data_IF_275860793164
#
_entry.id   IF_275860793164
#
_cell.length_a   1.000
_cell.length_b   1.000
_cell.length_c   1.000
_cell.angle_alpha   90.00
_cell.angle_beta   90.00
_cell.angle_gamma   90.00
#
_symmetry.space_group_name_H-M   'P 1'
#
loop_
_entity.id
_entity.type
_entity.pdbx_description
1 polymer ?
#
# COMPACT_ATOMS: atom_id res chain seq x y z
N UNK A 1 -31.37 -7.51 -1.53
CA UNK A 1 -30.97 -6.75 -0.50
C UNK A 1 -30.56 -5.54 -2.10
N UNK A 2 -29.49 -6.20 -2.65
CA UNK A 2 -28.48 -5.04 -3.38
C UNK A 2 -29.53 -4.13 -4.24
N UNK A 3 -30.36 -4.20 -4.56
CA UNK A 3 -31.07 -3.64 -5.61
C UNK A 3 -31.95 -2.01 -5.01
N UNK A 4 -31.98 -2.42 -3.36
CA UNK A 4 -32.52 -1.08 -2.44
C UNK A 4 -31.47 0.01 -1.71
N UNK A 5 -29.71 -0.39 -1.52
CA UNK A 5 -28.85 -0.01 -1.12
C UNK A 5 -28.38 1.10 -1.79
N UNK A 6 -28.27 1.63 -3.19
CA UNK A 6 -28.52 3.23 -3.45
C UNK A 6 -29.37 3.23 -3.38
N UNK A 7 -30.73 3.57 -3.68
CA UNK A 7 -31.42 4.25 -3.02
C UNK A 7 -31.53 4.61 -2.14
N UNK A 8 -31.30 3.85 -0.60
CA UNK A 8 -31.17 4.00 0.75
C UNK A 8 -29.93 4.92 0.93
N UNK A 9 -28.83 5.06 0.19
CA UNK A 9 -27.13 5.61 0.02
C UNK A 9 -28.21 7.34 -0.60
N UNK A 10 -28.61 7.55 -1.40
CA UNK A 10 -29.15 8.38 -2.39
C UNK A 10 -30.00 9.51 -1.03
N UNK A 11 -30.94 8.43 -0.54
CA UNK A 11 -32.04 9.17 0.16
C UNK A 11 -31.70 9.61 1.19
N UNK A 12 -30.61 9.19 1.94
CA UNK A 12 -29.96 9.30 3.34
C UNK A 12 -28.21 10.58 2.87
N UNK A 13 -28.46 10.30 2.11
CA UNK A 13 -27.52 12.13 1.70
C UNK A 13 -27.96 13.33 1.31
N UNK A 14 -29.33 12.88 0.45
CA UNK A 14 -30.05 14.01 0.47
C UNK A 14 -30.47 14.60 1.71
N UNK A 15 -31.26 13.77 2.59
CA UNK A 15 -31.26 14.02 3.69
C UNK A 15 -30.85 14.92 4.71
N UNK A 16 -29.38 14.21 4.49
CA UNK A 16 -27.95 14.78 5.36
C UNK A 16 -27.75 16.23 4.47
N UNK A 17 -27.96 16.54 4.02
CA UNK A 17 -28.00 17.96 3.11
C UNK A 17 -29.10 18.93 3.41
N UNK A 18 -30.08 18.22 3.98
CA UNK A 18 -30.97 19.11 4.33
C UNK A 18 -31.10 19.06 5.74
N UNK A 19 -30.65 18.51 6.46
CA UNK A 19 -30.79 18.59 8.11
C UNK A 19 -29.37 17.80 8.37
N UNK A 20 -28.31 17.91 8.28
CA UNK A 20 -27.34 17.75 8.85
C UNK A 20 -27.04 17.01 10.48
N UNK A 21 -27.44 17.94 11.50
CA UNK A 21 -27.19 16.95 12.90
C UNK A 21 -27.87 15.83 13.22
N UNK A 22 -29.38 16.08 12.53
CA UNK A 22 -30.63 14.36 12.77
C UNK A 22 -29.72 13.54 11.73
N UNK A 23 -29.05 13.38 10.72
CA UNK A 23 -29.15 12.41 10.04
C UNK A 23 -27.35 12.04 9.87
N UNK A 24 -26.47 12.67 10.55
CA UNK A 24 -25.14 12.20 10.37
C UNK A 24 -24.85 10.70 10.95
N UNK A 25 -25.72 10.11 12.54
CA UNK A 25 -25.88 8.87 12.81
C UNK A 25 -26.80 8.21 11.27
N UNK A 26 -27.62 8.66 11.15
CA UNK A 26 -28.18 7.48 9.63
C UNK A 26 -27.63 7.36 9.05
N UNK A 27 -26.43 8.02 8.15
CA UNK A 27 -25.56 8.53 7.23
C UNK A 27 -24.79 7.82 7.13
N UNK A 28 -24.02 7.69 8.11
CA UNK A 28 -22.88 6.89 8.55
C UNK A 28 -23.32 5.10 9.25
N UNK A 29 -24.41 5.07 9.24
CA UNK A 29 -24.93 3.87 9.37
C UNK A 29 -25.31 3.11 7.95
N UNK A 30 -26.03 3.96 7.04
CA UNK A 30 -25.91 3.18 5.34
C UNK A 30 -24.87 3.39 5.27
N UNK A 31 -23.52 4.33 4.99
CA UNK A 31 -22.35 4.13 4.54
C UNK A 31 -21.26 2.89 5.06
N UNK A 32 -21.48 2.29 6.66
CA UNK A 32 -21.04 1.20 7.19
C UNK A 32 -21.72 0.07 6.67
N UNK A 33 -23.30 0.29 6.13
CA UNK A 33 -23.91 -1.23 5.58
C UNK A 33 -23.57 -1.29 4.31
N UNK A 34 -23.33 -0.33 3.87
CA UNK A 34 -22.69 0.03 2.20
C UNK A 34 -20.85 -1.06 2.21
N UNK A 35 -20.14 -0.36 2.83
CA UNK A 35 -18.88 -1.37 3.00
C UNK A 35 -18.86 -2.58 3.24
N UNK A 36 -19.75 -2.96 4.13
CA UNK A 36 -19.68 -4.03 4.77
C UNK A 36 -20.60 -5.11 3.80
N UNK A 37 -21.31 -4.64 3.05
CA UNK A 37 -21.93 -5.72 1.94
C UNK A 37 -21.13 -5.56 0.47
N UNK A 38 -19.70 -4.44 0.46
CA UNK A 38 -19.14 -4.66 -0.56
C UNK A 38 -18.20 -5.50 -0.05
N UNK A 39 -17.48 -5.78 0.63
CA UNK A 39 -16.34 -6.64 1.56
C UNK A 39 -17.21 -8.35 1.36
N UNK A 40 -18.23 -8.41 1.27
CA UNK A 40 -19.28 -9.28 1.05
C UNK A 40 -19.57 -10.13 -0.57
N UNK A 41 -19.46 -8.71 -0.84
CA UNK A 41 -19.47 -9.19 -2.74
C UNK A 41 -18.29 -9.19 -3.29
N UNK A 42 -16.79 -9.42 -2.63
CA UNK A 42 -15.50 -8.92 -3.13
C UNK A 42 -15.28 -8.14 -3.50
N UNK A 43 -15.73 -6.59 -3.38
CA UNK A 43 -15.59 -5.70 -3.89
C UNK A 43 -14.68 -4.73 -2.86
N UNK A 44 -13.91 -4.94 -2.49
CA UNK A 44 -13.06 -4.46 -1.26
C UNK A 44 -12.27 -2.82 -2.05
N UNK A 45 -12.23 -2.05 -2.93
CA UNK A 45 -12.17 -0.76 -3.15
C UNK A 45 -13.46 -0.02 -2.84
N UNK A 46 -15.09 -0.60 -3.23
CA UNK A 46 -15.86 -0.09 -2.94
C UNK A 46 -15.90 0.33 -1.66
N UNK A 47 -15.95 -0.89 -1.19
CA UNK A 47 -15.85 -0.89 0.24
C UNK A 47 -15.23 0.00 1.21
N UNK A 48 -13.79 0.19 0.80
CA UNK A 48 -13.27 1.63 1.50
C UNK A 48 -13.51 2.39 1.44
N UNK A 49 -13.79 2.88 -0.13
CA UNK A 49 -14.69 4.25 -0.65
C UNK A 49 -16.26 4.52 0.51
N UNK A 50 -16.91 3.21 0.43
CA UNK A 50 -17.65 3.58 1.65
C UNK A 50 -17.50 3.94 3.23
N UNK A 51 -16.58 3.24 3.55
CA UNK A 51 -16.08 3.30 4.99
C UNK A 51 -15.16 5.07 5.13
N UNK A 52 -14.33 5.11 4.21
CA UNK A 52 -13.92 5.94 4.07
C UNK A 52 -14.57 7.54 4.22
N UNK A 53 -16.22 7.58 3.77
CA UNK A 53 -16.72 8.63 3.61
C UNK A 53 -17.86 8.07 4.95
N UNK A 54 -17.56 7.01 5.57
CA UNK A 54 -18.45 7.08 6.63
C UNK A 54 -17.57 7.47 8.10
N UNK A 55 -16.38 7.50 7.95
CA UNK A 55 -15.20 8.56 8.64
C UNK A 55 -15.51 10.02 8.38
N UNK A 56 -15.55 10.40 7.77
CA UNK A 56 -15.58 11.49 6.89
C UNK A 56 -16.99 12.12 7.70
N UNK A 57 -17.61 11.38 7.26
CA UNK A 57 -19.75 11.94 8.10
C UNK A 57 -19.79 11.80 9.51
N UNK A 58 -18.81 10.77 10.05
CA UNK A 58 -18.67 11.26 11.49
C UNK A 58 -17.65 12.00 12.35
N UNK A 59 -16.99 12.90 11.40
CA UNK A 59 -15.96 14.18 11.74
C UNK A 59 -16.65 14.30 13.24
N UNK A 60 -16.17 14.75 14.12
CA UNK A 60 -17.32 15.55 15.43
C UNK A 60 -17.65 14.81 16.26
N UNK A 61 -17.71 13.49 16.07
CA UNK A 61 -18.32 12.53 17.45
C UNK A 61 -17.87 11.10 17.34
N UNK A 62 -16.54 11.40 18.25
CA UNK A 62 -16.41 10.07 18.65
C UNK A 62 -16.59 8.94 18.71
N UNK A 63 -18.53 8.76 19.13
CA UNK A 63 -18.55 7.44 18.25
C UNK A 63 -19.68 6.74 17.56
N UNK A 64 -19.66 7.49 16.54
CA UNK A 64 -19.55 7.40 15.48
C UNK A 64 -18.55 7.30 14.46
N UNK A 65 -17.05 8.28 14.97
CA UNK A 65 -15.69 7.44 14.37
C UNK A 65 -15.77 6.41 14.56
N UNK A 66 -15.75 5.82 16.00
CA UNK A 66 -14.96 4.48 16.37
C UNK A 66 -16.27 3.44 15.64
N UNK A 67 -17.50 3.30 15.04
CA UNK A 67 -18.03 2.83 14.94
C UNK A 67 -17.86 2.94 13.50
N UNK A 68 -17.67 3.93 12.65
CA UNK A 68 -16.89 4.13 11.11
C UNK A 68 -15.96 3.31 10.90
N UNK A 69 -14.88 3.30 11.87
CA UNK A 69 -13.48 2.83 11.69
C UNK A 69 -13.51 1.14 11.93
N UNK A 70 -14.50 0.68 12.37
CA UNK A 70 -14.76 -0.90 11.99
C UNK A 70 -14.68 -0.80 10.90
N UNK A 71 -15.36 -0.39 10.18
CA UNK A 71 -15.73 -0.62 8.69
C UNK A 71 -14.75 -0.17 7.69
N UNK A 72 -13.87 0.56 8.15
CA UNK A 72 -12.87 0.79 7.87
C UNK A 72 -11.55 0.00 7.82
N UNK A 73 -11.25 -0.53 8.93
CA UNK A 73 -10.64 -1.84 8.93
C UNK A 73 -11.03 -3.15 8.81
N UNK A 74 -12.76 -3.47 8.34
CA UNK A 74 -12.92 -4.60 7.74
C UNK A 74 -12.53 -4.54 5.93
N UNK A 75 -12.56 -2.96 5.21
CA UNK A 75 -12.67 -2.89 4.16
C UNK A 75 -10.85 -3.20 3.56
N UNK A 76 -9.88 -2.75 4.70
CA UNK A 76 -8.61 -2.63 4.47
C UNK A 76 -8.70 -4.21 4.57
N UNK A 77 -8.73 -4.78 5.58
CA UNK A 77 -7.93 -6.31 5.86
C UNK A 77 -9.08 -7.32 4.32
N UNK A 78 -10.11 -6.26 3.70
CA UNK A 78 -10.88 -6.67 2.44
C UNK A 78 -9.72 -7.06 1.13
N UNK A 79 -9.22 -5.66 0.61
CA UNK A 79 -7.77 -5.63 0.23
C UNK A 79 -7.20 -6.09 0.37
N UNK A 80 -6.57 -6.36 1.62
CA UNK A 80 -5.67 -7.42 2.22
C UNK A 80 -5.59 -8.67 2.34
N UNK A 81 -6.26 -9.37 1.17
CA UNK A 81 -6.85 -10.68 1.32
C UNK A 81 -5.31 -11.28 0.78
N UNK A 82 -4.06 -10.37 0.29
CA UNK A 82 -2.82 -10.96 -0.29
C UNK A 82 -1.59 -11.05 0.92
N UNK A 83 -1.76 -9.85 1.23
CA UNK A 83 -0.59 -9.36 2.25
C UNK A 83 -0.57 -8.08 3.19
N UNK A 84 -0.08 -8.03 4.46
CA UNK A 84 -0.13 -7.07 5.68
C UNK A 84 -1.04 -6.60 6.58
N UNK A 85 -1.35 -7.25 7.59
CA UNK A 85 -1.76 -6.27 9.07
C UNK A 85 -1.25 -5.21 9.37
N UNK A 86 -1.67 -4.02 9.22
CA UNK A 86 -1.24 -3.10 9.91
C UNK A 86 -2.04 -2.27 10.79
N UNK A 87 -1.99 -1.35 12.07
CA UNK A 87 -3.06 -1.29 13.07
C UNK A 87 -3.48 0.51 12.57
N UNK A 88 -4.80 0.47 13.29
CA UNK A 88 -5.33 1.71 12.73
C UNK A 88 -5.20 2.63 13.94
N UNK A 89 -4.41 3.42 14.96
CA UNK A 89 -4.39 4.40 15.38
C UNK A 89 -5.53 5.09 15.78
N UNK A 90 -6.79 5.10 16.48
CA UNK A 90 -7.44 6.08 16.33
C UNK A 90 -7.38 7.00 17.51
N UNK A 91 -6.84 8.24 16.93
CA UNK A 91 -6.24 9.63 18.42
C UNK A 91 -7.92 10.03 18.85
N UNK A 92 -8.35 9.87 19.86
CA UNK A 92 -9.99 9.99 20.36
C UNK A 92 -9.20 11.37 20.96
N UNK A 93 -9.89 12.79 20.17
CA UNK A 93 -9.26 13.58 20.09
C UNK A 93 -10.21 14.21 21.58
N UNK A 94 -9.86 14.74 22.65
CA UNK A 94 -10.32 15.39 23.92
C UNK A 94 -11.02 16.75 23.46
N UNK A 95 -11.87 17.49 24.49
CA UNK A 95 -12.64 18.05 24.86
C UNK A 95 -12.50 19.64 24.52
N UNK A 96 -12.65 20.54 23.24
CA UNK A 96 -12.91 21.66 23.16
C UNK A 96 -12.69 22.18 21.75
N UNK A 97 -13.59 22.91 21.25
CA UNK A 97 -14.33 24.51 21.78
C UNK A 97 -14.37 25.41 20.56
N UNK A 98 -15.44 26.14 20.74
CA UNK A 98 -16.08 26.61 19.63
C UNK A 98 -15.35 27.93 18.74
N UNK A 99 -15.25 27.48 17.65
CA UNK A 99 -14.56 28.64 16.64
C UNK A 99 -13.87 28.32 15.06
N UNK A 100 -14.74 28.84 14.22
CA UNK A 100 -15.06 28.27 12.80
C UNK A 100 -13.11 28.48 12.10
N UNK A 101 -12.86 28.28 11.77
CA UNK A 101 -11.84 28.61 10.29
C UNK A 101 -11.13 27.10 9.71
N UNK A 102 -11.18 26.98 8.51
CA UNK A 102 -10.50 25.74 7.23
C UNK A 102 -9.64 24.91 8.76
N UNK A 103 -10.04 23.47 8.36
CA UNK A 103 -8.95 22.44 8.54
C UNK A 103 -9.95 21.48 7.47
N UNK A 104 -8.96 21.55 6.52
CA UNK A 104 -8.50 19.87 5.63
C UNK A 104 -7.64 19.35 6.17
N UNK A 105 -7.70 18.33 6.97
CA UNK A 105 -7.25 17.22 7.77
C UNK A 105 -8.14 16.98 8.49
N UNK A 106 -8.53 15.43 8.78
CA UNK A 106 -7.43 14.37 8.56
C UNK A 106 -8.63 13.35 8.27
N UNK A 107 -8.96 12.35 7.37
CA UNK A 107 -7.57 11.17 6.81
C UNK A 107 -7.29 11.30 5.11
N UNK A 108 -5.81 11.90 5.36
CA UNK A 108 -4.82 11.95 3.80
C UNK A 108 -3.61 11.24 4.22
N UNK A 109 -2.78 10.33 3.86
CA UNK A 109 -1.41 9.84 4.43
C UNK A 109 -1.16 10.01 5.90
N UNK A 110 -1.66 8.37 6.25
CA UNK A 110 -0.31 7.76 7.03
C UNK A 110 1.11 7.08 6.32
N UNK A 111 1.76 7.66 5.51
CA UNK A 111 2.97 7.52 5.10
C UNK A 111 3.55 8.51 5.39
N UNK A 112 3.91 8.70 6.77
CA UNK A 112 5.16 9.10 7.50
C UNK A 112 5.45 8.72 8.76
N UNK A 113 6.37 7.67 9.33
CA UNK A 113 7.13 7.33 10.22
C UNK A 113 6.55 7.07 11.59
N UNK A 114 7.27 6.15 12.26
CA UNK A 114 7.12 5.75 13.35
C UNK A 114 7.21 4.24 13.93
N UNK A 115 7.92 3.54 13.96
CA UNK A 115 8.64 2.15 14.63
C UNK A 115 7.54 1.69 15.35
N UNK A 116 7.60 0.10 15.93
CA UNK A 116 8.19 -1.16 15.17
C UNK A 116 7.29 -2.21 15.36
N UNK A 117 7.41 -3.33 15.27
CA UNK A 117 8.56 -4.48 14.46
C UNK A 117 8.34 -5.32 12.97
N UNK A 118 8.60 -6.11 12.68
CA UNK A 118 8.72 -7.10 11.54
C UNK A 118 9.13 -6.78 10.38
N UNK A 119 10.30 -7.45 10.42
CA UNK A 119 10.98 -7.63 8.37
C UNK A 119 9.80 -8.02 7.74
N UNK A 120 8.82 -7.48 7.22
CA UNK A 120 8.37 -8.11 5.86
C UNK A 120 9.35 -8.13 5.10
N UNK A 121 10.60 -8.85 4.59
CA UNK A 121 10.79 -9.26 3.54
C UNK A 121 10.55 -8.60 2.20
N UNK A 122 11.00 -7.84 1.32
CA UNK A 122 10.24 -7.24 -0.06
C UNK A 122 10.00 -8.37 -0.97
N UNK A 123 11.38 -8.79 -0.71
CA UNK A 123 11.67 -10.40 -1.61
C UNK A 123 11.24 -11.59 -1.18
N UNK A 124 10.69 -12.90 -2.25
CA UNK A 124 10.15 -13.80 -1.44
C UNK A 124 11.25 -15.07 -2.52
N UNK A 125 11.98 -15.33 -2.35
CA UNK A 125 12.18 -17.09 -2.73
C UNK A 125 11.69 -18.28 -2.85
N UNK A 126 11.35 -18.79 -4.00
CA UNK A 126 10.58 -19.94 -3.97
C UNK A 126 11.14 -20.84 -4.40
N UNK A 127 10.99 -22.25 -4.64
CA UNK A 127 11.34 -23.28 -5.69
C UNK A 127 10.02 -23.88 -6.13
N UNK A 128 10.40 -23.47 -7.43
CA UNK A 128 9.42 -23.69 -8.54
C UNK A 128 9.41 -25.15 -8.86
N UNK A 129 10.37 -26.14 -8.98
CA UNK A 129 10.48 -27.06 -9.09
C UNK A 129 12.28 -27.60 -8.50
N UNK A 130 12.44 -29.08 -8.06
CA UNK A 130 13.22 -29.25 -7.53
C UNK A 130 14.43 -28.93 -8.01
N UNK A 131 15.33 -28.63 -7.22
CA UNK A 131 16.70 -27.74 -7.75
C UNK A 131 16.37 -26.36 -8.69
N UNK A 132 15.20 -25.39 -8.67
CA UNK A 132 15.16 -24.60 -9.53
C UNK A 132 14.23 -23.42 -8.96
N UNK A 133 14.94 -22.56 -8.88
CA UNK A 133 14.74 -21.43 -8.11
C UNK A 133 14.21 -20.10 -8.30
N UNK A 134 13.06 -19.40 -7.91
CA UNK A 134 12.43 -18.14 -8.36
C UNK A 134 12.71 -17.02 -7.38
N UNK A 135 13.33 -15.73 -7.42
CA UNK A 135 13.21 -14.51 -6.57
C UNK A 135 12.40 -13.55 -6.78
N UNK A 136 11.68 -13.13 -6.11
CA UNK A 136 10.29 -12.62 -6.53
C UNK A 136 10.45 -11.36 -5.64
N UNK A 137 9.73 -10.39 -6.65
CA UNK A 137 9.61 -8.88 -5.53
C UNK A 137 7.99 -7.91 -6.34
N UNK A 138 7.19 -7.83 -5.57
CA UNK A 138 5.73 -7.72 -6.14
C UNK A 138 6.01 -6.09 -6.18
N UNK A 139 5.92 -5.23 -7.52
CA UNK A 139 6.23 -4.18 -7.51
C UNK A 139 5.14 -3.13 -7.08
N UNK A 140 5.41 -1.97 -6.31
CA UNK A 140 4.32 -1.10 -5.52
C UNK A 140 3.77 -1.42 -4.32
N UNK A 141 5.07 -2.59 -3.70
CA UNK A 141 4.64 -2.75 -2.15
C UNK A 141 6.01 -2.46 -1.20
N UNK A 142 6.92 -1.60 -2.09
CA UNK A 142 8.43 -1.22 -1.04
C UNK A 142 8.16 -0.37 -0.18
N UNK A 143 8.80 0.23 0.56
CA UNK A 143 8.88 1.12 1.56
C UNK A 143 9.61 2.46 0.58
N UNK A 144 10.06 2.49 -0.67
CA UNK A 144 10.92 3.46 -1.62
C UNK A 144 10.11 3.44 -2.70
N UNK A 145 8.84 2.83 -2.70
CA UNK A 145 8.16 3.09 -4.24
C UNK A 145 7.68 4.89 -4.52
N UNK A 146 7.04 5.45 -3.32
CA UNK A 146 6.78 7.05 -3.64
C UNK A 146 8.23 7.58 -3.55
N UNK A 147 9.45 7.19 -3.27
CA UNK A 147 10.53 7.88 -3.52
C UNK A 147 11.06 7.48 -5.02
N UNK A 148 10.85 6.69 -5.55
CA UNK A 148 11.27 6.06 -7.22
C UNK A 148 9.76 7.08 -7.78
N UNK A 149 8.97 7.26 -7.72
CA UNK A 149 8.07 8.18 -8.26
C UNK A 149 8.92 9.43 -8.25
N UNK A 150 9.09 10.21 -6.97
CA UNK A 150 9.37 11.32 -6.64
C UNK A 150 11.15 11.46 -7.71
N UNK A 151 11.88 10.79 -7.84
CA UNK A 151 12.98 10.23 -8.40
C UNK A 151 12.71 10.68 -10.33
N UNK A 152 11.52 10.57 -10.33
CA UNK A 152 11.16 10.25 -11.60
C UNK A 152 10.91 9.14 -12.38
N UNK A 153 10.96 7.90 -11.70
CA UNK A 153 10.84 6.80 -12.50
C UNK A 153 9.56 5.99 -11.86
N UNK A 154 9.51 4.71 -12.63
CA UNK A 154 8.14 4.03 -12.21
C UNK A 154 8.81 2.72 -11.60
N UNK A 155 7.79 2.16 -10.51
CA UNK A 155 8.71 1.40 -9.66
C UNK A 155 8.20 0.14 -10.08
N UNK A 156 8.19 -0.61 -11.14
CA UNK A 156 7.74 -1.43 -11.97
C UNK A 156 8.88 -2.95 -11.84
N UNK A 157 8.48 -3.75 -12.61
CA UNK A 157 9.40 -4.74 -12.22
C UNK A 157 10.58 -4.78 -13.08
N UNK A 158 10.69 -4.17 -14.42
CA UNK A 158 11.29 -3.43 -15.02
C UNK A 158 12.53 -2.67 -14.20
N UNK A 159 12.15 -1.65 -13.60
CA UNK A 159 12.93 -0.95 -12.28
C UNK A 159 13.83 -1.98 -11.84
N UNK A 160 13.06 -2.41 -11.05
CA UNK A 160 13.84 -3.25 -10.18
C UNK A 160 14.74 -4.10 -10.74
N UNK A 161 14.47 -4.80 -12.23
CA UNK A 161 15.59 -5.59 -12.61
C UNK A 161 16.77 -4.56 -13.13
N UNK A 162 16.49 -3.50 -13.30
CA UNK A 162 17.84 -2.29 -13.33
C UNK A 162 18.65 -1.91 -12.52
N UNK A 163 18.00 -2.01 -11.17
CA UNK A 163 18.41 -2.20 -9.89
C UNK A 163 19.33 -3.34 -9.48
N UNK A 164 18.28 -4.55 -9.93
CA UNK A 164 19.67 -5.91 -9.68
C UNK A 164 20.46 -5.88 -10.73
N UNK A 165 20.48 -5.10 -11.67
CA UNK A 165 21.72 -5.75 -12.64
C UNK A 165 22.71 -4.50 -12.42
N UNK A 166 22.42 -3.05 -11.63
CA UNK A 166 23.40 -1.90 -11.14
C UNK A 166 24.32 -2.57 -9.77
N UNK A 167 23.33 -3.66 -8.81
CA UNK A 167 23.89 -4.02 -7.77
C UNK A 167 24.71 -5.53 -8.46
N UNK A 168 24.50 -5.97 -8.84
CA UNK A 168 25.75 -6.87 -9.78
C UNK A 168 26.80 -6.56 -10.56
N UNK A 169 26.37 -5.28 -10.93
CA UNK A 169 27.81 -4.92 -11.79
C UNK A 169 28.69 -4.20 -10.74
N UNK A 170 28.26 -3.54 -9.45
CA UNK A 170 28.96 -2.54 -8.98
C UNK A 170 29.51 -3.38 -7.50
N UNK A 171 28.22 -4.22 -7.04
CA UNK A 171 28.60 -4.40 -5.52
C UNK A 171 28.81 -6.30 -5.57
N UNK A 172 28.60 -6.87 -6.79
CA UNK A 172 28.52 -8.18 -6.83
C UNK A 172 28.99 -9.12 -7.80
N UNK A 173 29.95 -8.60 -8.62
CA UNK A 173 30.03 -9.08 -10.15
C UNK A 173 30.14 -10.87 -9.89
N UNK A 174 30.88 -11.76 -8.78
CA UNK A 174 30.51 -12.64 -8.70
C UNK A 174 29.19 -13.58 -8.91
N UNK A 175 28.04 -12.50 -9.04
CA UNK A 175 26.58 -13.04 -9.01
C UNK A 175 26.28 -13.19 -11.27
N UNK A 176 26.78 -12.64 -11.45
CA UNK A 176 26.95 -12.63 -13.18
C UNK A 176 26.38 -13.23 -13.78
N UNK A 177 25.53 -13.43 -14.90
CA UNK A 177 25.79 -14.88 -15.02
C UNK A 177 25.06 -16.40 -14.08
N UNK A 178 24.79 -15.79 -13.20
CA UNK A 178 24.54 -17.15 -12.22
C UNK A 178 22.80 -17.46 -12.51
N UNK A 179 22.21 -16.13 -12.71
CA UNK A 179 20.38 -16.76 -12.69
C UNK A 179 19.96 -15.80 -14.56
N UNK A 180 18.64 -15.38 -14.78
CA UNK A 180 18.52 -14.86 -15.96
C UNK A 180 17.04 -14.05 -14.94
N UNK A 181 16.79 -12.76 -15.73
CA UNK A 181 15.83 -12.38 -15.32
C UNK A 181 14.51 -12.56 -16.78
N UNK A 182 13.19 -12.32 -15.67
CA UNK A 182 11.94 -12.48 -16.08
C UNK A 182 10.94 -10.99 -15.54
N UNK A 183 11.07 -10.08 -15.81
CA UNK A 183 10.55 -9.29 -15.27
C UNK A 183 8.64 -8.86 -15.68
N UNK A 184 8.02 -8.44 -15.43
CA UNK A 184 6.08 -8.01 -15.77
C UNK A 184 6.53 -6.13 -15.23
N UNK A 185 5.71 -6.26 -15.86
CA UNK A 185 5.65 -4.73 -14.95
C UNK A 185 4.79 -4.58 -13.39
N UNK A 186 3.78 -5.35 -13.16
CA UNK A 186 4.07 -5.89 -12.00
C UNK A 186 4.30 -6.91 -10.59
N UNK A 187 5.51 -7.31 -11.35
CA UNK A 187 6.80 -7.94 -10.33
C UNK A 187 8.04 -7.97 -11.31
N UNK A 188 9.15 -8.03 -10.36
CA UNK A 188 10.16 -8.57 -10.18
C UNK A 188 10.58 -10.08 -10.14
N UNK A 189 11.15 -10.53 -10.94
CA UNK A 189 11.97 -12.13 -10.89
C UNK A 189 13.28 -12.17 -11.68
N UNK A 190 13.92 -13.14 -10.75
CA UNK A 190 14.90 -13.61 -11.40
C UNK A 190 15.00 -15.04 -10.76
N UNK A 191 15.59 -15.81 -12.06
CA UNK A 191 15.42 -17.26 -11.75
C UNK A 191 16.74 -18.01 -11.74
N UNK A 192 17.21 -19.23 -11.46
CA UNK A 192 17.90 -20.17 -11.95
C UNK A 192 18.25 -21.37 -10.81
N UNK A 193 19.49 -21.91 -10.90
CA UNK A 193 19.65 -23.25 -10.29
C UNK A 193 20.31 -22.99 -9.28
N UNK A 194 21.34 -21.77 -8.80
CA UNK A 194 21.70 -21.45 -7.75
C UNK A 194 21.40 -20.52 -6.60
N UNK A 195 20.89 -21.39 -5.93
CA UNK A 195 19.98 -20.99 -4.58
C UNK A 195 20.50 -20.03 -4.12
N UNK A 196 21.97 -19.92 -3.74
CA UNK A 196 23.11 -19.34 -2.62
C UNK A 196 23.37 -17.98 -4.02
N UNK A 197 23.36 -17.82 -5.02
CA UNK A 197 23.25 -16.15 -5.78
C UNK A 197 22.04 -15.51 -5.12
N UNK A 198 21.16 -16.15 -5.38
CA UNK A 198 19.79 -15.78 -5.55
C UNK A 198 19.59 -15.24 -4.29
N UNK A 199 20.21 -16.09 -3.18
CA UNK A 199 19.58 -15.56 -1.48
C UNK A 199 20.75 -14.75 -1.57
N UNK A 200 21.90 -14.67 -1.80
CA UNK A 200 22.78 -12.76 -2.02
C UNK A 200 22.11 -11.83 -2.67
N UNK A 201 21.70 -12.22 -3.70
CA UNK A 201 20.98 -11.32 -4.58
C UNK A 201 19.54 -10.33 -3.72
N UNK A 202 18.76 -11.38 -3.12
CA UNK A 202 17.90 -10.91 -2.12
C UNK A 202 18.35 -10.15 -1.12
N UNK A 203 19.03 -10.39 -0.34
CA UNK A 203 19.85 -9.51 0.65
C UNK A 203 20.29 -8.26 0.43
N UNK A 204 20.53 -7.87 -0.84
CA UNK A 204 21.48 -6.78 -1.66
C UNK A 204 20.26 -5.98 -2.07
N UNK A 205 19.27 -6.87 -2.60
CA UNK A 205 17.48 -5.83 -2.59
C UNK A 205 17.11 -5.45 -1.66
N UNK A 206 16.25 -6.31 -0.73
CA UNK A 206 16.04 -5.86 0.69
C UNK A 206 16.50 -4.86 0.77
N UNK A 207 17.65 -4.67 1.12
CA UNK A 207 18.23 -3.47 2.11
C UNK A 207 18.71 -2.40 0.87
N UNK A 208 17.59 -2.33 -0.81
CA UNK A 208 17.92 -0.84 -1.24
C UNK A 208 16.16 -0.58 -0.97
N UNK A 209 15.03 -1.80 -1.38
CA UNK A 209 14.05 -1.89 -1.02
C UNK A 209 12.99 -1.48 0.54
N UNK A 210 14.03 -1.64 1.50
CA UNK A 210 14.14 -1.26 2.46
C UNK A 210 14.68 0.51 3.04
N UNK A 211 15.65 0.73 2.03
CA UNK A 211 16.58 2.09 2.55
C UNK A 211 16.41 3.03 1.87
N UNK A 212 15.50 4.47 1.28
CA UNK A 212 15.33 5.15 0.63
C UNK A 212 17.05 5.97 0.60
N UNK A 213 17.53 6.21 1.36
CA UNK A 213 18.84 6.77 1.05
C UNK A 213 20.09 5.70 0.27
N UNK A 214 19.88 4.35 0.21
CA UNK A 214 20.47 3.84 -0.29
C UNK A 214 19.79 3.72 -1.63
N UNK A 215 18.47 3.71 -2.04
CA UNK A 215 17.62 3.86 -3.17
C UNK A 215 18.52 4.66 -3.93
N UNK A 216 18.13 6.37 -3.08
CA UNK A 216 19.03 7.85 -4.09
C UNK A 216 20.27 7.55 -4.41
N UNK A 217 21.07 6.77 -3.58
CA UNK A 217 22.94 6.54 -3.92
C UNK A 217 22.72 5.70 -5.00
N UNK A 218 22.14 4.29 -5.33
CA UNK A 218 22.14 3.15 -6.26
C UNK A 218 21.82 4.44 -7.79
N UNK A 219 20.86 5.12 -7.68
CA UNK A 219 20.11 5.72 -9.04
C UNK A 219 21.41 6.96 -9.47
N UNK A 220 21.62 7.71 -8.62
CA UNK A 220 22.64 8.54 -8.89
C UNK A 220 24.06 8.22 -9.37
N UNK A 221 24.25 7.04 -8.36
CA UNK A 221 25.35 6.15 -9.12
C UNK A 221 25.11 5.32 -10.62
N UNK A 222 23.99 4.74 -10.73
CA UNK A 222 23.86 4.13 -12.31
C UNK A 222 23.63 5.72 -13.29
N UNK A 223 23.14 6.73 -12.58
CA UNK A 223 22.71 7.77 -13.76
C UNK A 223 24.06 8.38 -13.57
N UNK A 224 25.11 8.21 -13.06
CA UNK A 224 26.21 8.87 -13.49
C UNK A 224 27.49 8.07 -14.15
N UNK A 225 26.87 6.36 -14.00
CA UNK A 225 27.53 5.39 -15.41
C UNK A 225 27.40 5.93 -16.73
N UNK A 226 26.38 5.86 -16.99
CA UNK A 226 25.42 6.08 -17.65
C UNK A 226 24.23 4.68 -18.47
N UNK A 227 23.78 4.63 -17.39
CA UNK A 227 22.66 3.52 -17.07
C UNK A 227 21.58 4.11 -17.06
N UNK A 228 20.68 3.36 -18.00
CA UNK A 228 19.21 3.93 -18.56
C UNK A 228 18.29 2.86 -16.99
N UNK A 229 17.23 3.23 -16.91
CA UNK A 229 16.07 2.45 -16.28
C UNK A 229 15.38 1.94 -17.37
N UNK A 230 14.86 0.80 -17.32
CA UNK A 230 13.65 0.68 -18.26
C UNK A 230 12.66 0.69 -17.51
N UNK A 231 11.40 1.47 -17.65
CA UNK A 231 10.84 1.72 -16.37
C UNK A 231 9.26 2.44 -17.50
#
# INVERSE_FOLDING_TARGET
MLRVLPGLLTAARHAHHTAPALTCPLLVRVQRLTAQTMVKLGDPHLAWLAADRAMTTASGDARLTARAAVALTQALRALDRGRLLTAVHLTIAGPCGAGRRSSVAVVLVALHQGCQDRPVTPLRLIETTPGKYSLLLDAGTTAVDGLVEELGHEPNGYFWEGVAQVLVSTEAPALEGRFSYDPEGGMFCAYGVDRSALEELAVRMAAVATDGERMRRLIAEAEANGFEFDD
#
